data_IF_343729018008
#
_entry.id   IF_343729018008
#
_cell.length_a   1.000
_cell.length_b   1.000
_cell.length_c   1.000
_cell.angle_alpha   90.00
_cell.angle_beta   90.00
_cell.angle_gamma   90.00
#
_symmetry.space_group_name_H-M   'P 1'
#
loop_
_entity.id
_entity.type
_entity.pdbx_description
1 polymer ?
#
# COMPACT_ATOMS: atom_id res chain seq x y z
N UNK A 1 -13.08 7.01 2.97
CA UNK A 1 -12.07 7.92 2.60
C UNK A 1 -11.58 7.19 1.43
N UNK A 2 -11.62 8.14 -0.06
CA UNK A 2 -11.25 7.20 -1.44
C UNK A 2 -9.32 7.67 -1.24
N UNK A 3 -9.05 6.28 -1.28
CA UNK A 3 -7.34 6.60 -1.10
C UNK A 3 -6.98 6.06 -2.63
N UNK A 4 -7.71 6.11 -3.58
CA UNK A 4 -7.38 5.94 -5.30
C UNK A 4 -6.77 6.47 -5.57
N UNK A 5 -5.60 6.31 -6.19
CA UNK A 5 -4.60 6.98 -6.87
C UNK A 5 -3.51 7.82 -5.91
N UNK A 6 -3.27 7.95 -5.23
CA UNK A 6 -2.60 8.31 -4.19
C UNK A 6 -1.73 7.57 -3.45
N UNK A 7 -0.49 8.10 -3.39
CA UNK A 7 0.66 7.52 -2.83
C UNK A 7 0.52 7.02 -1.25
N UNK A 8 0.76 5.98 -0.29
CA UNK A 8 0.54 6.09 0.81
C UNK A 8 2.49 5.57 1.18
N UNK A 9 2.14 5.86 2.27
CA UNK A 9 3.99 5.06 3.12
C UNK A 9 3.21 3.88 4.10
N UNK A 10 3.69 2.69 3.76
CA UNK A 10 3.63 2.04 4.52
C UNK A 10 4.27 1.87 6.35
N UNK A 11 3.19 1.53 6.93
CA UNK A 11 3.46 1.87 8.41
C UNK A 11 3.80 0.76 9.19
N UNK A 12 4.12 -0.27 9.00
CA UNK A 12 4.62 -1.69 9.23
C UNK A 12 5.28 -2.41 8.01
N UNK A 13 6.45 -3.14 9.11
CA UNK A 13 6.91 -4.50 7.53
C UNK A 13 5.88 -5.14 7.66
N UNK A 14 5.75 -5.53 6.25
CA UNK A 14 4.48 -6.70 5.57
C UNK A 14 4.84 -7.59 4.43
N UNK A 15 5.26 -8.90 5.08
CA UNK A 15 5.92 -9.68 4.54
C UNK A 15 4.52 -10.87 3.94
N UNK A 16 4.88 -10.63 2.89
CA UNK A 16 4.12 -10.84 1.49
C UNK A 16 4.66 -12.43 0.60
N UNK A 17 3.48 -13.49 0.14
CA UNK A 17 4.57 -14.23 -0.70
C UNK A 17 5.15 -13.30 -1.98
N UNK A 18 4.39 -12.33 -2.47
CA UNK A 18 5.30 -11.46 -3.70
C UNK A 18 6.95 -10.75 -3.00
N UNK A 19 6.66 -10.66 -1.99
CA UNK A 19 7.67 -9.97 -1.27
C UNK A 19 7.55 -9.19 0.03
N UNK A 20 8.82 -8.70 0.24
CA UNK A 20 8.40 -7.87 2.10
C UNK A 20 8.34 -6.16 1.51
N UNK A 21 7.29 -5.34 2.14
CA UNK A 21 7.38 -4.13 2.46
C UNK A 21 7.35 -4.04 3.30
N UNK A 22 8.96 -3.07 3.64
CA UNK A 22 9.02 -2.50 4.71
C UNK A 22 8.83 -1.67 5.19
N UNK A 23 8.36 -1.00 6.92
CA UNK A 23 8.50 -0.34 7.13
C UNK A 23 8.86 1.46 6.86
N UNK A 24 7.86 1.94 5.82
CA UNK A 24 8.05 3.48 5.55
C UNK A 24 8.68 3.79 3.97
N UNK A 25 8.16 2.12 3.50
CA UNK A 25 8.16 2.12 1.86
C UNK A 25 6.97 3.19 1.47
N UNK A 26 7.32 3.75 -0.04
CA UNK A 26 6.00 4.23 -0.67
C UNK A 26 5.53 3.92 -2.11
N UNK A 27 4.25 3.08 -1.70
CA UNK A 27 3.53 2.41 -2.40
C UNK A 27 2.41 3.34 -2.84
N UNK A 28 1.80 2.98 -4.08
CA UNK A 28 0.98 3.40 -4.71
C UNK A 28 -0.77 2.87 -5.10
N UNK A 29 -1.49 3.60 -4.15
CA UNK A 29 -2.54 3.11 -3.84
C UNK A 29 -3.35 2.89 -4.85
N UNK A 30 -4.24 1.94 -5.97
CA UNK A 30 -4.68 1.98 -7.01
C UNK A 30 -6.17 1.65 -6.52
N UNK A 31 -6.42 0.99 -6.15
CA UNK A 31 -8.05 0.67 -5.99
C UNK A 31 -8.28 -0.34 -4.64
N UNK A 32 -9.51 0.25 -4.54
CA UNK A 32 -10.05 -0.93 -3.41
C UNK A 32 -11.02 -2.07 -3.57
N UNK A 33 -10.25 -3.57 -3.51
CA UNK A 33 -11.33 -4.64 -3.75
C UNK A 33 -11.12 -5.33 -2.78
N UNK A 34 -12.59 -5.73 -2.24
CA UNK A 34 -13.04 -6.79 -1.53
C UNK A 34 -12.70 -6.51 0.36
N UNK A 35 -12.22 -5.09 0.36
CA UNK A 35 -12.09 -4.76 1.60
C UNK A 35 -10.69 -4.41 2.01
N UNK A 36 -9.73 -4.68 0.83
CA UNK A 36 -8.60 -4.26 1.02
C UNK A 36 -8.20 -4.00 0.22
N UNK A 37 -6.82 -2.86 -0.11
CA UNK A 37 -6.52 -1.47 -0.92
C UNK A 37 -5.18 -2.13 -2.03
N UNK A 38 -5.75 -2.35 -3.08
CA UNK A 38 -4.77 -2.61 -3.82
C UNK A 38 -3.71 -1.38 -4.51
N UNK A 39 -2.20 -2.23 -3.53
CA UNK A 39 -0.91 -0.99 -3.41
C UNK A 39 -0.15 -1.76 -4.66
N UNK A 40 0.49 -0.95 -5.52
CA UNK A 40 1.50 -1.06 -6.05
C UNK A 40 3.29 -0.62 -5.67
N UNK A 41 3.77 -1.42 -5.30
CA UNK A 41 5.03 -1.06 -4.82
C UNK A 41 6.27 -0.27 -6.39
N UNK A 42 7.20 0.39 -5.63
CA UNK A 42 8.22 1.18 -6.45
C UNK A 42 8.57 -0.35 -7.66
N UNK A 43 9.09 -1.70 -6.98
CA UNK A 43 9.11 -2.61 -8.07
C UNK A 43 8.08 -3.22 -8.78
N UNK A 44 6.79 -2.56 -8.94
CA UNK A 44 5.86 -2.94 -9.85
C UNK A 44 4.98 -4.24 -9.17
N UNK A 45 5.57 -4.81 -7.85
CA UNK A 45 4.80 -5.67 -7.22
C UNK A 45 3.77 -5.33 -6.97
N UNK A 46 2.36 -6.24 -6.70
CA UNK A 46 1.32 -6.12 -6.46
C UNK A 46 0.74 -6.57 -5.07
N UNK A 47 0.65 -5.59 -4.00
CA UNK A 47 0.20 -6.40 -2.33
C UNK A 47 -1.08 -5.32 -2.31
N UNK A 48 -1.81 -6.67 -1.40
CA UNK A 48 -3.21 -6.11 -0.89
C UNK A 48 -3.37 -5.47 0.65
N UNK A 49 -3.23 -4.53 1.09
CA UNK A 49 -2.99 -3.85 2.24
C UNK A 49 -4.33 -3.29 2.78
N UNK A 50 -4.38 -3.67 3.61
CA UNK A 50 -5.60 -3.10 4.72
C UNK A 50 -4.79 -1.09 5.09
N UNK A 51 -6.48 -0.70 5.25
CA UNK A 51 -6.28 0.98 5.34
C UNK A 51 -5.35 1.19 7.05
N UNK A 52 -5.15 0.52 7.65
CA UNK A 52 -4.80 0.28 9.34
C UNK A 52 -3.25 0.41 8.92
N UNK A 53 -2.61 -0.02 7.80
CA UNK A 53 -1.31 -0.37 7.82
C UNK A 53 -0.63 0.99 6.33
N UNK A 54 -1.73 1.68 6.08
CA UNK A 54 -1.69 2.52 5.35
C UNK A 54 -1.32 3.89 5.37
N UNK A 55 -0.07 4.72 5.59
CA UNK A 55 -0.57 6.70 6.26
C UNK A 55 -0.28 6.82 4.88
N UNK A 56 -1.81 7.67 4.10
CA UNK A 56 -1.20 8.43 3.43
C UNK A 56 -0.53 9.56 3.26
N UNK A 57 0.71 9.86 2.46
CA UNK A 57 1.26 11.26 1.96
C UNK A 57 0.06 12.45 1.73
N UNK A 58 -0.20 13.20 2.73
CA UNK A 58 -0.72 14.43 1.71
C UNK A 58 0.25 15.39 1.62
N UNK A 59 0.52 15.34 0.23
CA UNK A 59 1.45 16.54 0.21
C UNK A 59 0.48 17.87 0.34
#
# INVERSE_FOLDING_TARGET
MNLQGKKAKVTKTITSVNGALHEGEIILVERRENGNWRCRDNMGRIFYLEESNLKIIKK
#
